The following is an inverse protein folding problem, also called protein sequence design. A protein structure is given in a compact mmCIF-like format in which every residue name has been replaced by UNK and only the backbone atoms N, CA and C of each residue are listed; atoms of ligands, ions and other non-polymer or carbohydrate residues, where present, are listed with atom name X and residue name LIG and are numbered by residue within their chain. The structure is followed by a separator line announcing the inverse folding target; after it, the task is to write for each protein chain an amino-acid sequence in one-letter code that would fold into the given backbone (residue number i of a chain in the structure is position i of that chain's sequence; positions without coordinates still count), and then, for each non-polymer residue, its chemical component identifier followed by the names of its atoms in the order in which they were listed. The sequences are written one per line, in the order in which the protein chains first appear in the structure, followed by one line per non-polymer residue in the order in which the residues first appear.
data_IF_350715287864
#
_entry.id   IF_350715287864
#
_cell.length_a   1.000
_cell.length_b   1.000
_cell.length_c   1.000
_cell.angle_alpha   90.00
_cell.angle_beta   90.00
_cell.angle_gamma   90.00
#
_symmetry.space_group_name_H-M   'P 1'
#
loop_
_entity.id
_entity.type
_entity.pdbx_description
1 polymer ?
#
# COMPACT_ATOMS: atom_id res chain seq x y z
N UNK A 1 -18.74 -1.37 2.72
CA UNK A 1 -18.67 -0.99 1.12
C UNK A 1 -19.01 0.31 0.82
N UNK A 2 -20.09 0.62 1.46
CA UNK A 2 -20.88 1.93 0.74
C UNK A 2 -20.09 2.75 0.65
N UNK A 3 -18.79 3.27 2.19
CA UNK A 3 -18.20 4.30 2.01
C UNK A 3 -16.82 3.65 0.63
N UNK A 4 -16.42 2.61 0.90
CA UNK A 4 -15.56 2.19 -0.78
C UNK A 4 -16.23 2.69 -1.50
N UNK A 5 -17.20 2.68 -2.11
CA UNK A 5 -17.92 3.13 -3.44
C UNK A 5 -18.24 4.28 -3.48
N UNK A 6 -18.52 5.12 -2.69
CA UNK A 6 -18.80 6.30 -2.59
C UNK A 6 -17.52 7.15 -2.66
N UNK A 7 -15.76 6.65 -3.10
CA UNK A 7 -14.55 7.11 -3.12
C UNK A 7 -14.18 6.83 -4.70
N UNK A 8 -14.49 5.33 -4.43
CA UNK A 8 -14.63 4.48 -5.73
C UNK A 8 -15.59 4.37 -6.85
N UNK A 9 -16.20 4.97 -7.19
CA UNK A 9 -17.75 4.40 -7.77
C UNK A 9 -17.50 4.37 -8.94
N UNK A 10 -16.16 3.87 -10.03
CA UNK A 10 -15.94 2.95 -11.04
C UNK A 10 -15.15 1.57 -11.13
N UNK A 11 -15.71 1.14 -9.75
CA UNK A 11 -15.32 -0.15 -9.37
C UNK A 11 -16.18 -0.88 -9.82
N UNK A 12 -15.81 -2.11 -11.58
CA UNK A 12 -16.37 -2.92 -11.55
C UNK A 12 -17.30 -4.24 -10.57
N UNK A 13 -17.74 -4.93 -11.37
CA UNK A 13 -18.52 -5.97 -9.97
C UNK A 13 -17.00 -7.12 -9.73
N UNK A 14 -16.07 -7.57 -10.23
CA UNK A 14 -14.84 -8.22 -9.90
C UNK A 14 -14.39 -7.64 -8.75
N UNK A 15 -14.13 -6.46 -8.75
CA UNK A 15 -13.10 -5.84 -8.01
C UNK A 15 -14.51 -5.65 -6.36
N UNK A 16 -15.25 -5.15 -6.77
CA UNK A 16 -16.39 -5.29 -6.03
C UNK A 16 -16.03 -6.61 -4.96
N UNK A 17 -16.33 -7.28 -5.78
CA UNK A 17 -16.52 -8.91 -4.95
C UNK A 17 -15.41 -9.05 -4.19
N UNK A 18 -14.12 -8.48 -4.72
CA UNK A 18 -12.70 -8.60 -4.14
C UNK A 18 -12.82 -8.05 -3.01
N UNK A 19 -13.02 -7.22 -3.04
CA UNK A 19 -13.00 -5.75 -2.12
C UNK A 19 -13.63 -6.61 -1.06
N UNK A 20 -15.20 -6.99 -1.09
CA UNK A 20 -16.36 -7.99 -0.02
C UNK A 20 -15.53 -8.56 0.64
N UNK A 21 -14.57 -9.49 0.11
CA UNK A 21 -14.10 -10.58 0.69
C UNK A 21 -12.85 -10.37 1.87
N UNK A 22 -12.40 -9.47 1.61
CA UNK A 22 -11.02 -9.16 2.31
C UNK A 22 -11.56 -9.11 3.38
N UNK A 23 -12.59 -8.38 4.50
CA UNK A 23 -12.62 -8.17 5.98
C UNK A 23 -12.86 -10.03 5.86
N UNK A 24 -13.40 -10.73 5.52
CA UNK A 24 -13.61 -12.06 6.06
C UNK A 24 -12.69 -13.56 6.00
N UNK A 25 -11.58 -12.98 4.79
CA UNK A 25 -10.36 -13.40 4.75
C UNK A 25 -9.40 -13.25 5.45
N UNK A 26 -9.25 -11.76 6.28
CA UNK A 26 -8.30 -11.52 6.86
C UNK A 26 -8.91 -11.68 8.64
N UNK A 27 -10.42 -11.52 8.62
CA UNK A 27 -10.88 -12.04 10.32
C UNK A 27 -10.44 -13.74 10.56
N UNK A 28 -10.47 -14.45 9.51
CA UNK A 28 -10.24 -15.75 9.33
C UNK A 28 -8.44 -15.96 9.88
N UNK A 29 -7.98 -15.16 9.18
CA UNK A 29 -6.06 -15.57 8.81
C UNK A 29 -5.85 -15.11 10.31
N UNK A 30 -6.41 -13.78 10.60
CA UNK A 30 -6.16 -13.24 11.57
C UNK A 30 -6.29 -14.25 13.27
N UNK A 31 -7.21 -14.97 13.17
CA UNK A 31 -6.95 -16.20 14.46
C UNK A 31 -5.66 -16.83 14.38
N UNK A 32 -4.99 -17.16 12.91
CA UNK A 32 -3.51 -17.76 13.27
C UNK A 32 -2.58 -16.76 13.30
N UNK A 33 -2.76 -15.95 13.06
CA UNK A 33 -1.55 -15.37 12.17
C UNK A 33 -2.05 -14.03 12.76
N UNK A 34 -1.52 -12.98 13.59
CA UNK A 34 -1.93 -11.48 14.17
C UNK A 34 -1.37 -10.63 13.07
N UNK A 35 -1.98 -10.31 11.94
CA UNK A 35 -1.44 -9.49 11.41
C UNK A 35 -2.06 -8.17 11.32
N UNK A 36 -3.72 -8.12 11.51
CA UNK A 36 -4.08 -6.68 11.77
C UNK A 36 -4.39 -6.86 13.27
N UNK A 37 -4.04 -5.89 14.51
CA UNK A 37 -4.64 -5.78 15.38
C UNK A 37 -6.67 -5.97 15.53
N UNK A 38 -6.69 -6.18 17.02
CA UNK A 38 -8.36 -6.60 17.03
C UNK A 38 -8.87 -5.48 17.48
N UNK A 39 -8.84 -4.33 17.52
CA UNK A 39 -9.47 -2.89 17.39
C UNK A 39 -9.21 -2.38 16.14
N UNK A 40 -8.36 -2.98 15.03
CA UNK A 40 -7.99 -2.30 13.94
C UNK A 40 -9.49 -3.09 12.52
N UNK A 41 -9.50 -4.46 13.43
CA UNK A 41 -10.14 -5.35 12.58
C UNK A 41 -11.89 -4.45 12.70
N UNK A 42 -11.92 -4.37 13.56
CA UNK A 42 -13.51 -3.73 14.07
C UNK A 42 -13.44 -2.12 13.04
N UNK A 43 -12.54 -2.20 12.20
CA UNK A 43 -12.83 -0.62 11.74
C UNK A 43 -12.11 -1.38 10.15
N UNK A 44 -12.31 -2.35 9.78
CA UNK A 44 -11.06 -3.05 8.35
C UNK A 44 -10.63 -1.91 7.57
N UNK A 45 -12.64 -1.64 6.90
CA UNK A 45 -12.79 -0.64 5.75
C UNK A 45 -11.97 0.57 5.76
N UNK A 46 -11.98 1.27 7.04
CA UNK A 46 -11.46 2.86 7.15
C UNK A 46 -9.82 2.61 6.88
N UNK A 47 -9.18 1.54 8.62
CA UNK A 47 -7.81 1.81 8.62
C UNK A 47 -6.94 1.09 7.56
N UNK A 48 -7.70 -0.19 7.04
CA UNK A 48 -6.66 -0.69 6.25
C UNK A 48 -7.20 -0.93 4.71
N UNK A 49 -8.12 -0.43 4.25
CA UNK A 49 -8.78 -0.50 2.67
C UNK A 49 -8.60 0.93 2.30
N UNK A 50 -9.19 2.05 2.61
CA UNK A 50 -9.35 2.90 2.48
C UNK A 50 -7.91 3.96 2.61
N UNK A 51 -7.55 3.72 3.48
CA UNK A 51 -5.97 4.25 4.17
C UNK A 51 -5.29 3.50 3.45
N UNK A 52 -4.95 2.60 2.92
CA UNK A 52 -4.21 1.96 1.42
C UNK A 52 -4.39 2.17 0.04
N UNK A 53 -5.65 2.58 -0.23
CA UNK A 53 -6.41 3.39 -1.39
C UNK A 53 -6.16 4.80 -1.24
N UNK A 54 -5.77 5.33 -0.12
CA UNK A 54 -5.07 6.66 -0.28
C UNK A 54 -3.82 6.65 -0.78
N UNK A 55 -3.20 6.14 -1.04
CA UNK A 55 -2.38 6.22 -2.33
C UNK A 55 -2.53 6.50 -3.83
N UNK A 56 -3.97 5.81 -4.31
CA UNK A 56 -4.50 6.47 -5.38
C UNK A 56 -5.06 7.54 -5.49
N UNK A 57 -5.03 8.71 -4.57
CA UNK A 57 -5.77 9.43 -4.50
C UNK A 57 -4.80 10.88 -4.77
N UNK A 58 -3.24 10.33 -4.98
CA UNK A 58 -1.84 11.11 -5.45
C UNK A 58 -1.66 10.71 -6.57
N UNK A 59 -2.11 8.81 -7.68
CA UNK A 59 -1.54 8.72 -8.49
C UNK A 59 -2.16 7.79 -8.93
N UNK A 60 -2.64 7.79 -10.25
CA UNK A 60 -3.23 6.67 -10.92
C UNK A 60 -1.95 5.68 -11.67
N UNK A 61 -1.45 4.54 -11.03
CA UNK A 61 -0.79 3.64 -12.10
C UNK A 61 -1.03 3.00 -13.11
N UNK A 62 -0.49 3.39 -13.88
CA UNK A 62 -0.78 2.89 -15.75
C UNK A 62 -0.47 1.70 -16.12
N UNK A 63 -1.26 0.75 -16.61
CA UNK A 63 -0.53 -0.53 -17.25
C UNK A 63 0.49 -0.94 -17.70
N UNK A 64 1.01 -1.96 -17.50
CA UNK A 64 2.50 -2.25 -17.40
C UNK A 64 3.40 -1.79 -16.36
N UNK A 65 2.54 -0.68 -15.89
CA UNK A 65 3.95 -0.42 -14.42
C UNK A 65 4.18 -1.51 -12.89
N UNK A 66 5.64 -1.09 -12.45
CA UNK A 66 5.50 -2.60 -11.33
C UNK A 66 5.79 -0.91 -9.93
N UNK A 67 5.34 -1.75 -9.15
CA UNK A 67 5.33 -1.25 -7.78
C UNK A 67 5.85 -2.63 -6.52
N UNK A 68 6.97 -2.07 -5.55
CA UNK A 68 7.13 -2.54 -4.97
C UNK A 68 6.28 -2.02 -3.45
N UNK A 69 5.87 -3.10 -2.32
CA UNK A 69 5.40 -3.13 -1.11
C UNK A 69 6.18 -3.52 -0.32
N UNK A 70 7.12 -2.62 0.71
CA UNK A 70 7.86 -3.08 1.60
C UNK A 70 7.64 -2.80 2.42
N UNK A 71 7.33 -4.07 3.51
CA UNK A 71 7.37 -4.38 5.09
C UNK A 71 5.65 -4.54 4.62
N UNK A 72 5.31 -5.20 3.64
CA UNK A 72 3.26 -5.26 3.54
C UNK A 72 2.81 -6.21 3.98
N UNK A 73 3.58 -6.54 5.84
CA UNK A 73 2.68 -6.78 6.78
C UNK A 73 1.56 -8.19 6.28
N UNK A 74 0.32 -7.95 6.40
CA UNK A 74 -0.75 -8.78 6.21
C UNK A 74 -1.04 -8.37 4.44
N UNK A 75 -0.41 -7.39 3.85
CA UNK A 75 -0.64 -7.18 2.16
C UNK A 75 -1.39 -5.82 2.30
N UNK A 76 -0.60 -4.98 3.13
CA UNK A 76 -1.28 -3.29 3.50
C UNK A 76 -0.18 -2.34 2.71
N UNK A 77 -0.14 -1.75 1.67
CA UNK A 77 -1.24 -0.95 1.10
C UNK A 77 -1.26 -1.96 -0.37
N UNK A 78 -0.72 -3.09 -0.56
CA UNK A 78 -0.32 -3.91 -1.67
C UNK A 78 -1.67 -4.63 -2.47
N UNK A 79 -2.08 -5.28 -0.89
CA UNK A 79 -3.28 -6.38 -1.69
C UNK A 79 -4.43 -5.28 -2.27
N UNK A 80 -5.16 -4.19 -1.36
CA UNK A 80 -5.96 -3.53 -1.96
C UNK A 80 -5.69 -2.87 -3.14
N UNK A 81 -4.36 -2.08 -3.57
CA UNK A 81 -3.97 -1.29 -4.62
C UNK A 81 -4.17 -2.43 -5.65
N UNK A 82 -3.32 -3.64 -5.73
CA UNK A 82 -3.76 -4.87 -6.47
C UNK A 82 -4.96 -5.10 -7.30
N UNK A 83 -5.72 -5.09 -6.32
CA UNK A 83 -7.54 -4.88 -6.69
C UNK A 83 -7.51 -3.61 -7.48
N UNK A 84 -7.27 -2.46 -6.85
CA UNK A 84 -8.16 -1.45 -7.85
C UNK A 84 -6.96 -1.22 -8.85
N UNK A 85 -5.62 -1.66 -9.04
CA UNK A 85 -4.76 -1.54 -10.24
C UNK A 85 -4.79 -2.99 -10.68
N UNK A 86 -5.43 -3.89 -11.34
CA UNK A 86 -5.40 -4.80 -12.49
C UNK A 86 -4.38 -5.23 -13.75
N UNK A 87 -3.84 -3.97 -14.01
CA UNK A 87 -2.95 -4.26 -14.92
C UNK A 87 -1.49 -3.84 -14.12
N UNK A 88 -1.27 -3.08 -12.94
CA UNK A 88 -0.19 -2.78 -12.70
C UNK A 88 0.69 -4.59 -11.66
N UNK A 89 1.67 -4.68 -11.66
CA UNK A 89 2.71 -5.72 -10.99
C UNK A 89 3.01 -5.45 -9.99
N UNK A 90 2.68 -6.01 -8.49
CA UNK A 90 3.12 -5.66 -7.17
C UNK A 90 3.55 -6.86 -7.05
N UNK A 91 4.70 -6.24 -6.24
CA UNK A 91 5.81 -7.09 -5.30
C UNK A 91 5.49 -6.73 -4.45
N UNK A 92 5.28 -7.30 -3.13
CA UNK A 92 4.89 -7.77 -1.90
C UNK A 92 6.12 -8.23 -1.00
N UNK A 93 6.53 -7.68 -0.30
CA UNK A 93 7.92 -8.15 0.67
C UNK A 93 7.66 -8.06 2.05
N UNK A 94 8.33 -8.94 2.91
CA UNK A 94 8.24 -8.74 4.08
C UNK A 94 9.51 -10.16 4.93
N UNK A 95 9.95 -9.60 6.03
CA UNK A 95 11.07 -10.38 6.45
C UNK A 95 10.29 -11.52 7.26
N UNK A 96 9.14 -11.14 7.42
CA UNK A 96 8.31 -12.25 8.23
C UNK A 96 7.52 -12.99 7.32
N UNK A 97 8.46 -14.40 7.33
CA UNK A 97 7.77 -15.74 6.44
C UNK A 97 5.88 -15.95 6.93
N UNK A 98 5.51 -15.88 7.75
CA UNK A 98 4.41 -16.03 8.66
C UNK A 98 3.51 -14.99 8.24
N UNK A 99 3.48 -14.01 7.73
CA UNK A 99 3.19 -12.61 7.19
C UNK A 99 2.78 -13.44 5.49
N UNK A 100 4.09 -13.36 4.86
CA UNK A 100 4.24 -13.83 2.96
C UNK A 100 3.06 -14.89 3.34
N UNK A 101 2.89 -15.79 4.09
CA UNK A 101 1.96 -16.73 3.92
C UNK A 101 0.78 -16.25 3.65
N UNK A 102 0.14 -14.98 4.52
CA UNK A 102 -1.22 -14.46 4.61
C UNK A 102 -1.61 -13.67 3.61
N UNK A 103 -0.42 -13.35 3.08
CA UNK A 103 -0.67 -12.55 1.73
C UNK A 103 -0.67 -13.50 0.45
N UNK A 104 0.34 -14.27 0.41
CA UNK A 104 0.17 -15.81 -0.21
C UNK A 104 -1.06 -16.20 -0.56
N UNK A 105 -2.03 -16.30 0.56
CA UNK A 105 -3.46 -17.07 1.03
C UNK A 105 -4.01 -16.00 0.30
N UNK A 106 -4.23 -14.83 0.69
CA UNK A 106 -5.14 -13.59 0.41
C UNK A 106 -5.51 -13.16 -1.21
N UNK A 107 -4.14 -13.50 -1.61
CA UNK A 107 -4.06 -13.47 -3.23
C UNK A 107 -4.88 -14.39 -4.12
N UNK A 108 -4.23 -15.61 -3.97
CA UNK A 108 -4.91 -16.89 -3.94
C UNK A 108 -6.41 -16.98 -3.88
N UNK A 109 -6.78 -16.69 -3.11
CA UNK A 109 -8.42 -16.74 -2.50
C UNK A 109 -9.27 -15.65 -3.69
N UNK A 110 -8.56 -14.50 -3.31
CA UNK A 110 -9.56 -13.66 -4.65
C UNK A 110 -8.90 -13.62 -5.57
N UNK A 111 -7.90 -14.73 -6.55
CA UNK A 111 -7.91 -14.80 -7.70
C UNK A 111 -6.56 -13.43 -8.51
N UNK A 112 -5.91 -12.40 -7.63
CA UNK A 112 -5.07 -12.16 -7.87
C UNK A 112 -3.81 -12.49 -8.80
N UNK A 113 -3.80 -12.08 -10.33
CA UNK A 113 -2.59 -12.64 -11.00
C UNK A 113 -1.66 -11.12 -11.05
N UNK A 114 -1.70 -10.41 -10.45
CA UNK A 114 -1.39 -9.28 -10.72
C UNK A 114 0.11 -8.99 -9.29
N UNK A 115 -0.45 -10.05 -8.37
CA UNK A 115 0.65 -9.48 -6.62
C UNK A 115 1.99 -10.84 -7.19
N UNK A 116 3.05 -10.85 -6.82
CA UNK A 116 3.90 -11.88 -6.44
C UNK A 116 4.28 -11.37 -4.64
N UNK A 117 4.15 -12.42 -3.74
CA UNK A 117 4.81 -11.53 -2.42
C UNK A 117 5.94 -12.60 -2.23
N UNK A 118 7.26 -12.08 -1.39
CA UNK A 118 8.18 -12.57 -1.07
C UNK A 118 8.72 -12.67 -0.06
N UNK A 119 9.23 -13.72 0.86
CA UNK A 119 10.23 -13.31 2.41
C UNK A 119 10.82 -12.67 2.08
N UNK A 120 11.60 -11.46 1.93
CA UNK A 120 12.36 -11.24 1.85
C UNK A 120 13.07 -9.27 2.55
N UNK A 121 14.31 -9.05 2.90
CA UNK A 121 14.31 -7.67 3.70
C UNK A 121 14.70 -6.66 2.24
N UNK A 122 14.23 -5.51 2.41
CA UNK A 122 14.05 -4.64 1.46
C UNK A 122 15.55 -4.36 0.70
N UNK A 123 16.61 -4.62 1.52
CA UNK A 123 17.51 -4.21 1.09
C UNK A 123 18.27 -5.59 0.22
N UNK A 124 17.88 -6.63 0.18
CA UNK A 124 18.02 -7.73 -1.02
C UNK A 124 16.88 -8.08 -1.87
N UNK A 125 16.03 -6.64 -2.16
CA UNK A 125 15.55 -6.61 -3.30
C UNK A 125 16.32 -5.76 -4.24
N UNK A 126 16.26 -6.80 -5.59
CA UNK A 126 17.22 -6.26 -6.78
C UNK A 126 16.44 -5.84 -7.67
N UNK A 127 15.14 -6.10 -8.25
CA UNK A 127 14.16 -5.64 -9.64
C UNK A 127 14.07 -3.88 -9.37
N UNK A 128 14.23 -3.46 -10.39
CA UNK A 128 13.84 -1.98 -11.05
C UNK A 128 12.34 -1.71 -10.79
N UNK A 129 11.85 -0.98 -10.31
CA UNK A 129 10.33 -0.70 -10.24
C UNK A 129 9.99 0.84 -10.49
N UNK A 130 8.78 0.33 -10.82
CA UNK A 130 8.11 2.03 -11.49
C UNK A 130 8.40 3.35 -9.76
N UNK A 131 7.40 2.73 -8.74
CA UNK A 131 7.29 3.12 -7.32
C UNK A 131 7.22 2.35 -6.20
N UNK A 132 7.66 3.17 -5.14
CA UNK A 132 8.01 2.05 -4.08
C UNK A 132 6.73 2.38 -3.38
N UNK A 133 5.76 1.70 -2.70
CA UNK A 133 4.90 1.91 -1.24
C UNK A 133 5.09 1.56 -0.14
N UNK A 134 4.81 1.96 0.80
CA UNK A 134 5.03 1.02 2.25
C UNK A 134 3.64 1.69 3.09
N UNK A 135 3.60 1.41 4.59
CA UNK A 135 3.00 1.81 5.31
C UNK A 135 3.60 1.10 6.99
N UNK A 136 3.55 1.99 7.39
CA UNK A 136 4.07 2.35 9.07
C UNK A 136 5.49 1.21 9.73
N UNK A 137 6.38 1.25 8.38
CA UNK A 137 7.95 0.54 8.47
C UNK A 137 8.58 0.74 9.83
N UNK A 138 9.39 2.33 9.34
CA UNK A 138 10.14 3.10 10.16
C UNK A 138 10.22 4.51 9.31
N UNK A 139 11.06 5.30 9.73
CA UNK A 139 11.12 7.17 9.36
C UNK A 139 11.65 6.68 7.98
N UNK A 140 11.73 7.83 7.67
CA UNK A 140 12.06 8.14 6.22
C UNK A 140 13.37 7.57 5.91
N UNK A 141 14.45 8.01 6.63
CA UNK A 141 15.73 8.50 6.79
C UNK A 141 16.34 7.06 6.66
N UNK A 142 15.64 5.93 7.47
CA UNK A 142 16.41 4.80 7.65
C UNK A 142 15.64 4.10 6.68
N UNK A 143 14.33 4.17 6.14
CA UNK A 143 13.74 3.61 5.02
C UNK A 143 13.89 3.81 3.34
N UNK A 144 14.07 5.36 2.72
CA UNK A 144 15.03 5.90 1.83
C UNK A 144 16.27 5.05 0.97
N UNK A 145 17.31 4.69 1.95
CA UNK A 145 18.22 3.88 1.23
C UNK A 145 18.04 2.77 1.38
N UNK A 146 16.93 1.70 1.93
CA UNK A 146 16.62 0.57 1.55
C UNK A 146 16.48 0.50 0.06
N UNK A 147 15.81 1.28 -0.49
CA UNK A 147 14.88 1.10 -1.92
C UNK A 147 14.72 2.56 -2.96
N UNK A 148 15.87 3.23 -2.24
CA UNK A 148 16.42 4.19 -3.41
C UNK A 148 16.62 3.65 -5.27
N UNK A 149 18.01 2.84 -4.94
CA UNK A 149 18.14 1.89 -5.71
C UNK A 149 17.47 0.84 -7.08
N UNK A 150 16.07 0.52 -6.09
CA UNK A 150 15.30 0.15 -7.19
C UNK A 150 13.95 0.64 -7.36
N UNK A 151 14.42 2.27 -7.57
CA UNK A 151 14.12 3.33 -8.57
C UNK A 151 14.21 2.78 -10.38
N UNK A 152 13.10 3.20 -11.42
CA UNK A 152 13.46 3.28 -12.47
C UNK A 152 13.85 4.88 -12.84
N UNK A 153 15.00 4.90 -13.37
CA UNK A 153 14.79 6.31 -13.68
C UNK A 153 14.12 6.88 -14.89
N UNK A 154 13.42 5.86 -16.00
CA UNK A 154 12.43 6.24 -17.19
C UNK A 154 11.01 6.52 -16.16
N UNK A 155 10.54 7.76 -16.09
CA UNK A 155 9.64 7.74 -15.97
C UNK A 155 8.73 8.46 -16.77
N UNK A 156 7.20 7.55 -16.98
CA UNK A 156 6.19 7.63 -17.42
C UNK A 156 4.67 7.91 -17.39
N UNK A 157 4.40 8.59 -15.74
CA UNK A 157 3.19 8.69 -15.11
C UNK A 157 3.37 10.25 -15.31
N UNK A 158 1.93 10.68 -14.53
CA UNK A 158 2.15 12.28 -14.59
C UNK A 158 2.94 12.76 -13.64
N UNK A 159 3.51 11.73 -12.50
CA UNK A 159 5.11 12.99 -11.71
C UNK A 159 5.96 11.68 -11.84
N UNK A 160 6.82 12.28 -11.11
CA UNK A 160 7.96 10.91 -11.34
C UNK A 160 8.22 10.01 -10.77
N UNK A 161 8.71 8.69 -10.85
CA UNK A 161 9.26 7.64 -10.10
C UNK A 161 8.67 8.23 -8.93
N UNK A 162 8.78 7.03 -7.57
CA UNK A 162 9.33 7.28 -6.46
C UNK A 162 8.95 6.77 -5.10
N UNK A 163 8.92 7.19 -3.97
CA UNK A 163 8.05 6.31 -2.86
C UNK A 163 6.94 7.20 -2.74
N UNK A 164 6.00 6.14 -2.29
CA UNK A 164 4.85 6.84 -2.24
C UNK A 164 4.72 6.33 -0.79
N UNK A 165 4.52 6.94 0.73
CA UNK A 165 4.43 6.07 2.06
C UNK A 165 3.53 6.38 2.78
N UNK A 166 2.61 5.77 3.30
CA UNK A 166 1.48 5.87 4.08
C UNK A 166 2.04 6.40 5.95
N UNK A 167 1.97 7.16 5.65
CA UNK A 167 2.30 7.82 7.18
C UNK A 167 1.39 8.40 8.09
N UNK A 168 1.19 9.58 9.33
CA UNK A 168 0.39 9.70 10.28
C UNK A 168 1.48 10.22 11.44
N UNK A 169 0.62 11.47 11.37
CA UNK A 169 0.98 12.55 12.69
C UNK A 169 2.03 14.04 12.50
N UNK A 170 2.65 14.25 13.29
CA UNK A 170 3.77 15.63 12.80
C UNK A 170 4.76 14.63 12.07
N UNK A 171 5.20 15.18 10.65
CA UNK A 171 6.30 14.63 10.15
C UNK A 171 7.80 15.85 9.73
N UNK A 172 7.14 17.15 10.45
CA UNK A 172 7.95 18.29 9.90
C UNK A 172 9.66 18.19 10.38
N UNK A 173 9.98 17.15 11.69
CA UNK A 173 11.29 17.06 11.84
C UNK A 173 11.97 15.83 10.64
N UNK A 174 10.83 14.77 10.86
CA UNK A 174 11.44 13.67 9.74
C UNK A 174 11.52 14.13 8.31
N UNK A 175 10.88 15.15 7.92
CA UNK A 175 10.81 15.17 6.48
C UNK A 175 11.98 16.59 6.22
N UNK A 176 12.54 16.85 7.19
CA UNK A 176 13.76 18.11 6.98
C UNK A 176 14.64 18.02 5.90
N UNK A 177 15.25 16.24 6.24
CA UNK A 177 16.21 15.43 5.50
C UNK A 177 15.74 15.11 3.96
N UNK A 178 14.65 15.76 3.28
CA UNK A 178 13.61 15.31 2.30
C UNK A 178 12.92 16.55 1.81
N UNK A 179 13.57 17.76 1.28
CA UNK A 179 13.00 18.91 0.69
C UNK A 179 12.37 18.77 -0.57
N UNK A 180 12.40 17.54 -1.50
CA UNK A 180 11.37 17.36 -2.39
C UNK A 180 10.36 16.58 -2.07
N UNK A 181 10.36 16.03 -0.58
CA UNK A 181 8.97 15.50 0.11
C UNK A 181 7.71 16.12 -0.10
N UNK A 182 6.83 15.98 -0.71
CA UNK A 182 5.58 16.55 -0.57
C UNK A 182 4.50 15.38 -0.08
N UNK A 183 3.83 15.97 0.83
CA UNK A 183 2.36 16.09 1.63
C UNK A 183 1.41 15.71 0.79
N UNK A 184 0.69 15.10 0.90
CA UNK A 184 -0.98 14.57 0.57
C UNK A 184 -1.95 14.65 1.87
N UNK A 185 -2.58 15.53 2.08
CA UNK A 185 -3.59 15.43 3.66
C UNK A 185 -4.70 14.17 3.16
N UNK A 186 -4.74 12.80 3.69
CA UNK A 186 -5.79 11.97 3.42
C UNK A 186 -7.29 12.84 3.92
N UNK A 187 -7.16 13.82 4.95
CA UNK A 187 -8.27 14.02 5.27
C UNK A 187 -9.35 15.19 4.16
N UNK A 188 -8.08 15.47 3.16
CA UNK A 188 -8.81 16.50 1.69
C UNK A 188 -9.53 15.63 1.38
N UNK A 189 -9.31 14.16 1.14
CA UNK A 189 -9.89 12.74 0.62
C UNK A 189 -11.51 11.92 1.41
N UNK A 190 -11.00 11.68 2.63
CA UNK A 190 -11.76 10.86 3.09
C UNK A 190 -12.28 11.66 4.64
N UNK A 191 -13.85 11.76 4.85
CA UNK A 191 -14.20 12.69 5.51
C UNK A 191 -14.30 12.19 7.22
N UNK A 192 -13.62 10.75 7.32
CA UNK A 192 -13.54 10.47 8.51
C UNK A 192 -12.59 10.69 9.42
N UNK A 193 -12.44 10.97 10.95
CA UNK A 193 -11.77 11.79 11.80
C UNK A 193 -10.34 10.53 12.14
N UNK A 194 -10.52 9.61 11.77
CA UNK A 194 -8.99 8.35 11.25
C UNK A 194 -8.08 9.16 10.32
N UNK A 195 -8.39 9.69 9.11
CA UNK A 195 -7.65 10.61 8.47
C UNK A 195 -6.99 12.36 8.67
N UNK A 196 -7.63 13.20 9.82
CA UNK A 196 -7.33 13.84 10.47
C UNK A 196 -5.74 13.93 10.05
N UNK A 197 -4.83 12.69 10.55
CA UNK A 197 -3.70 12.70 10.57
C UNK A 197 -2.70 11.79 9.81
N UNK A 198 -3.57 11.17 8.97
CA UNK A 198 -3.22 10.28 7.97
C UNK A 198 -2.55 11.17 6.76
N UNK A 199 -1.46 11.06 6.03
CA UNK A 199 -0.98 11.27 4.59
C UNK A 199 -0.10 10.33 4.02
N UNK A 200 -0.37 10.60 2.60
CA UNK A 200 0.33 10.09 1.68
C UNK A 200 1.92 10.90 1.45
N UNK A 201 3.03 10.38 1.96
CA UNK A 201 4.38 11.12 1.78
C UNK A 201 5.12 10.33 0.35
N UNK A 202 4.63 11.51 -0.51
CA UNK A 202 5.42 11.48 -1.60
C UNK A 202 7.10 12.18 -2.13
N UNK A 203 7.94 11.28 -2.47
CA UNK A 203 8.89 11.29 -2.47
C UNK A 203 9.68 11.43 -3.64
N UNK A 204 10.11 11.93 -4.97
CA UNK A 204 10.10 11.80 -6.18
C UNK A 204 11.99 11.47 -6.34
N UNK A 205 11.91 10.57 -7.25
CA UNK A 205 12.89 9.96 -7.62
C UNK A 205 13.88 10.49 -8.53
#
# INVERSE_FOLDING_TARGET
MDELLKHFPDLNTLQIGQFEQLEALYGEWNTQINVISRKDMEQFYERHLLHSLGISKVIQFKDGSTVLDVGTGGGFPGIPLAILFPNTQFNLIDSIGKKIKVVNAVQQALGLTNVVAHQLRAEDFTEKVDFVVSRAVTKMETFVPWVISNLKSKHQHSIKNGILYLKGGALTEELQQFPKAVCYELKDYFGAAFFETKKVVYLPF
#
